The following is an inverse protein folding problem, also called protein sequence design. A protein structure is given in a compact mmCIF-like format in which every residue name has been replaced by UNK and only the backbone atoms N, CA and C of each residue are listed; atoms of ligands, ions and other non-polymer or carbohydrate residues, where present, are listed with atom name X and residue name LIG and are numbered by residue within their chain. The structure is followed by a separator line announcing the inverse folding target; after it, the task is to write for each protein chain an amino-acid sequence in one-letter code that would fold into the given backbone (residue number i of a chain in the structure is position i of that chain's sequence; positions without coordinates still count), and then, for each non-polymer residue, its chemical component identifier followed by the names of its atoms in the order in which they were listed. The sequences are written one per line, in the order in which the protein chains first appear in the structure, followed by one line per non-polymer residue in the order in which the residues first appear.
data_IF_715760297802
#
_entry.id   IF_715760297802
#
_cell.length_a   1.000
_cell.length_b   1.000
_cell.length_c   1.000
_cell.angle_alpha   90.00
_cell.angle_beta   90.00
_cell.angle_gamma   90.00
#
_symmetry.space_group_name_H-M   'P 1'
#
loop_
_entity.id
_entity.type
_entity.pdbx_description
1 polymer ?
#
# COMPACT_ATOMS: atom_id res chain seq x y z
N UNK A 1 -0.44 -5.57 -0.79
CA UNK A 1 0.39 -4.83 0.24
C UNK A 1 0.44 -6.35 0.68
N UNK A 2 -0.61 -7.16 1.58
CA UNK A 2 -0.69 -8.46 2.23
C UNK A 2 0.23 -9.29 1.82
N UNK A 3 0.26 -9.89 0.40
CA UNK A 3 1.26 -10.83 -0.46
C UNK A 3 2.92 -10.24 -0.73
N UNK A 4 2.75 -9.28 -0.85
CA UNK A 4 4.50 -8.84 -0.79
C UNK A 4 5.07 -8.38 0.69
N UNK A 5 4.33 -8.21 1.76
CA UNK A 5 4.88 -8.55 3.24
C UNK A 5 4.98 -9.93 3.74
N UNK A 6 4.24 -11.12 2.70
CA UNK A 6 4.16 -12.33 3.08
C UNK A 6 5.35 -12.89 2.44
N UNK A 7 5.75 -12.51 0.95
CA UNK A 7 6.61 -12.71 0.33
C UNK A 7 8.46 -12.58 0.77
N UNK A 8 8.30 -11.51 1.58
CA UNK A 8 9.54 -10.59 2.20
C UNK A 8 9.95 -11.65 3.67
N UNK A 9 9.07 -12.44 3.94
CA UNK A 9 9.17 -12.99 5.16
C UNK A 9 9.43 -14.82 4.90
N UNK A 10 10.53 -15.48 5.58
CA UNK A 10 11.05 -16.77 4.78
C UNK A 10 10.09 -17.73 5.92
N UNK A 11 9.01 -17.62 6.59
CA UNK A 11 8.27 -18.13 7.29
C UNK A 11 6.89 -18.66 6.71
N UNK A 12 6.25 -19.93 7.41
CA UNK A 12 5.37 -21.11 7.19
C UNK A 12 4.31 -19.71 7.28
N UNK A 13 3.00 -19.49 6.16
CA UNK A 13 2.24 -18.80 5.97
C UNK A 13 2.15 -17.65 7.21
N UNK A 14 2.73 -16.76 6.84
CA UNK A 14 3.47 -15.52 7.18
C UNK A 14 1.89 -14.39 7.46
N UNK A 15 1.87 -13.50 8.46
CA UNK A 15 0.52 -12.64 8.23
C UNK A 15 0.86 -11.19 8.83
N UNK A 16 0.92 -10.50 7.99
CA UNK A 16 0.88 -9.15 8.59
C UNK A 16 -0.08 -7.84 9.24
N UNK A 17 0.56 -7.28 10.29
CA UNK A 17 -1.13 -6.88 10.94
C UNK A 17 -1.24 -4.92 10.17
N UNK A 18 -2.11 -4.92 9.88
CA UNK A 18 -1.99 -3.60 9.54
C UNK A 18 -3.04 -2.41 10.15
N UNK A 19 -3.14 -1.41 10.28
CA UNK A 19 -4.09 -0.16 10.49
C UNK A 19 -4.14 0.75 9.40
N UNK A 20 -5.55 1.17 9.34
CA UNK A 20 -5.64 2.35 7.84
C UNK A 20 -6.35 3.23 8.79
N UNK A 21 -6.71 4.35 8.56
CA UNK A 21 -7.06 5.97 8.88
C UNK A 21 -7.29 6.27 7.77
N UNK A 22 -8.38 6.12 7.23
CA UNK A 22 -8.87 7.30 6.16
C UNK A 22 -8.95 8.68 6.94
N UNK A 23 -8.60 9.96 5.81
CA UNK A 23 -8.73 11.48 6.24
C UNK A 23 -9.32 12.04 4.95
N UNK A 24 -10.39 12.65 5.19
CA UNK A 24 -10.62 13.68 4.11
C UNK A 24 -10.77 15.33 4.25
N UNK A 25 -9.60 15.62 5.21
CA UNK A 25 -9.60 16.93 5.59
C UNK A 25 -8.31 17.98 4.19
N UNK A 26 -9.34 18.50 3.88
CA UNK A 26 -8.67 19.67 2.74
C UNK A 26 -9.25 20.90 3.07
N UNK A 27 -8.55 21.54 2.06
CA UNK A 27 -9.02 23.16 2.28
C UNK A 27 -10.38 23.33 1.14
N UNK A 28 -11.22 24.42 1.02
CA UNK A 28 -12.36 24.59 0.73
C UNK A 28 -11.99 24.51 -0.93
N UNK A 29 -11.32 23.94 -1.54
CA UNK A 29 -10.94 23.79 -2.85
C UNK A 29 -10.43 22.95 -3.17
N UNK A 30 -9.58 22.11 -1.86
CA UNK A 30 -8.66 21.33 -2.10
C UNK A 30 -9.31 20.03 -1.54
N UNK A 31 -10.42 19.38 -1.95
CA UNK A 31 -10.66 17.94 -1.84
C UNK A 31 -9.34 16.97 -1.58
N UNK A 32 -8.93 16.38 -0.31
CA UNK A 32 -7.66 15.88 -0.31
C UNK A 32 -8.15 14.29 0.25
N UNK A 33 -9.00 13.46 -0.47
CA UNK A 33 -9.13 12.04 0.13
C UNK A 33 -7.74 11.19 0.18
N UNK A 34 -7.60 10.80 1.14
CA UNK A 34 -6.38 9.92 1.63
C UNK A 34 -6.55 8.78 2.41
N UNK A 35 -5.48 8.01 2.68
CA UNK A 35 -5.58 7.40 3.78
C UNK A 35 -3.99 7.22 4.26
N UNK A 36 -3.70 6.58 5.58
CA UNK A 36 -2.58 6.45 6.49
C UNK A 36 -2.63 5.03 6.69
N UNK A 37 -1.60 4.41 6.00
CA UNK A 37 -1.69 3.00 6.70
C UNK A 37 -0.37 2.74 7.13
N UNK A 38 -0.44 1.79 8.41
CA UNK A 38 0.66 1.45 9.34
C UNK A 38 0.30 0.08 9.58
N UNK A 39 1.89 -0.67 8.66
CA UNK A 39 1.75 -1.78 8.98
C UNK A 39 3.16 -2.11 9.76
N UNK A 40 2.98 -3.52 10.50
CA UNK A 40 3.96 -4.42 10.67
C UNK A 40 5.38 -4.39 10.13
N UNK A 41 6.31 -4.01 10.78
CA UNK A 41 7.81 -4.23 10.00
C UNK A 41 8.07 -5.69 10.41
N UNK A 42 7.11 -6.67 9.42
CA UNK A 42 7.22 -8.13 9.72
C UNK A 42 5.96 -8.85 9.79
N UNK A 43 5.53 -10.03 9.98
CA UNK A 43 4.60 -10.86 9.88
C UNK A 43 4.85 -11.41 11.48
N UNK A 44 3.66 -11.90 11.66
CA UNK A 44 3.34 -12.61 12.45
C UNK A 44 3.12 -14.63 11.97
N UNK A 45 3.99 -15.57 12.68
CA UNK A 45 3.61 -17.22 11.78
C UNK A 45 3.95 -18.24 13.01
N UNK A 46 3.37 -19.20 12.76
CA UNK A 46 2.93 -20.43 13.70
C UNK A 46 2.06 -20.03 14.18
N UNK A 47 1.69 -21.38 14.76
CA UNK A 47 0.29 -21.38 15.81
C UNK A 47 0.46 -20.68 17.78
N UNK A 48 1.70 -20.68 17.55
CA UNK A 48 2.46 -19.39 19.02
C UNK A 48 2.41 -18.46 18.57
N UNK A 49 2.06 -17.47 17.62
CA UNK A 49 1.99 -16.12 16.83
C UNK A 49 3.27 -15.48 17.48
N UNK A 50 4.54 -16.37 16.69
CA UNK A 50 6.05 -15.54 16.70
C UNK A 50 5.79 -14.38 15.94
N UNK A 51 6.82 -13.52 16.23
CA UNK A 51 7.02 -12.52 15.41
C UNK A 51 8.61 -12.24 14.15
N UNK A 52 8.13 -12.18 12.88
CA UNK A 52 9.30 -12.52 12.16
C UNK A 52 9.53 -10.52 11.62
N UNK A 53 10.91 -10.20 11.95
CA UNK A 53 11.08 -9.02 11.17
C UNK A 53 11.29 -9.15 9.42
N UNK A 54 10.00 -8.36 9.01
CA UNK A 54 11.00 -8.17 7.71
C UNK A 54 12.58 -7.99 7.34
N UNK A 55 13.07 -8.53 6.25
CA UNK A 55 14.41 -7.92 5.68
C UNK A 55 13.39 -6.37 4.87
N UNK A 56 14.87 -5.36 4.81
CA UNK A 56 14.58 -4.24 4.05
C UNK A 56 14.07 -4.04 2.97
N UNK A 57 12.59 -3.87 3.07
CA UNK A 57 11.55 -3.77 1.51
C UNK A 57 12.29 -2.77 0.74
N UNK A 58 11.97 -2.97 -0.18
CA UNK A 58 12.04 -2.18 -1.66
C UNK A 58 10.85 -1.42 -2.23
N UNK A 59 10.87 -0.70 -1.16
CA UNK A 59 9.26 0.43 -0.95
C UNK A 59 8.97 0.90 -2.14
N UNK A 60 9.63 1.42 -3.14
CA UNK A 60 9.52 1.98 -4.62
C UNK A 60 8.33 1.01 -5.59
N UNK A 61 9.11 -0.64 -5.49
CA UNK A 61 8.31 -1.62 -5.84
C UNK A 61 6.87 -1.99 -5.25
N UNK A 62 7.17 -1.70 -3.88
CA UNK A 62 5.48 -1.91 -3.19
C UNK A 62 4.44 -0.18 -3.36
N UNK A 63 5.20 0.72 -4.13
CA UNK A 63 4.16 1.86 -4.33
C UNK A 63 3.88 1.58 -5.49
N UNK A 64 4.69 1.06 -6.27
CA UNK A 64 4.20 0.65 -7.94
C UNK A 64 3.15 -0.43 -7.95
N UNK A 65 3.50 -1.48 -7.31
CA UNK A 65 2.11 -2.48 -7.30
C UNK A 65 0.76 -1.82 -6.33
N UNK A 66 1.03 -1.07 -5.72
CA UNK A 66 0.03 -0.39 -4.97
C UNK A 66 -0.72 0.44 -5.71
N UNK A 67 -0.25 1.32 -6.40
CA UNK A 67 -0.67 2.20 -7.32
C UNK A 67 -1.14 1.24 -8.78
N UNK A 68 -0.25 0.52 -8.78
CA UNK A 68 -1.45 -0.61 -10.21
C UNK A 68 -2.71 -1.54 -9.89
N UNK A 69 -2.95 -1.52 -8.60
CA UNK A 69 -3.93 -2.15 -7.80
C UNK A 69 -5.06 -1.39 -7.77
N UNK A 70 -5.09 -0.11 -7.19
CA UNK A 70 -5.81 1.14 -6.79
C UNK A 70 -6.72 1.49 -8.54
N UNK A 71 -5.65 1.72 -9.47
CA UNK A 71 -5.99 1.96 -10.56
C UNK A 71 -6.93 1.04 -11.22
N UNK A 72 -6.85 -0.65 -11.07
CA UNK A 72 -7.39 -1.69 -11.70
C UNK A 72 -9.06 -1.48 -10.95
N UNK A 73 -8.79 -1.60 -9.48
CA UNK A 73 -9.89 -1.38 -8.55
C UNK A 73 -10.88 -0.43 -9.47
N UNK A 74 -10.33 1.25 -9.45
CA UNK A 74 -11.17 1.85 -9.89
C UNK A 74 -11.83 1.84 -11.48
N UNK A 75 -10.91 1.39 -12.05
CA UNK A 75 -11.41 1.80 -13.97
C UNK A 75 -12.37 0.24 -13.37
N UNK A 76 -12.38 -0.87 -12.48
CA UNK A 76 -13.12 -2.12 -12.40
C UNK A 76 -14.60 -1.55 -11.94
N UNK A 77 -14.43 -0.42 -11.12
CA UNK A 77 -15.57 0.23 -11.08
C UNK A 77 -16.00 1.39 -11.42
N UNK A 78 -15.89 1.47 -12.07
CA UNK A 78 -16.08 2.17 -14.06
C UNK A 78 -15.66 4.08 -12.73
N UNK A 79 -14.79 4.04 -12.23
CA UNK A 79 -14.94 5.86 -11.08
C UNK A 79 -13.81 6.49 -11.92
N UNK A 80 -13.38 5.93 -12.78
CA UNK A 80 -12.03 6.55 -13.56
C UNK A 80 -11.77 5.62 -15.06
N UNK A 81 -11.07 6.38 -16.76
CA UNK A 81 -11.04 5.94 -17.76
C UNK A 81 -9.56 5.37 -17.77
N UNK A 82 -9.45 4.43 -18.68
CA UNK A 82 -7.83 3.92 -19.21
C UNK A 82 -7.18 5.11 -19.58
N UNK A 83 -7.70 6.23 -20.36
CA UNK A 83 -7.09 7.20 -20.47
C UNK A 83 -6.81 7.91 -19.04
N UNK A 84 -7.58 8.61 -17.99
CA UNK A 84 -7.15 8.84 -17.28
C UNK A 84 -6.51 8.35 -15.79
N UNK A 85 -6.45 6.63 -15.83
CA UNK A 85 -5.30 6.15 -15.38
C UNK A 85 -3.70 6.19 -16.08
N UNK A 86 -3.98 6.39 -17.50
CA UNK A 86 -2.53 6.74 -18.32
C UNK A 86 -1.97 7.79 -17.74
N UNK A 87 -3.15 9.04 -17.44
CA UNK A 87 -2.67 10.39 -17.36
C UNK A 87 -1.80 10.66 -15.76
N UNK A 88 -2.70 9.80 -14.96
CA UNK A 88 -2.54 9.58 -13.64
C UNK A 88 -0.85 9.02 -13.15
N UNK A 89 -0.57 8.06 -13.82
CA UNK A 89 0.44 7.16 -14.32
C UNK A 89 1.81 8.03 -14.72
N UNK A 90 1.25 8.93 -15.39
CA UNK A 90 2.57 9.86 -16.21
C UNK A 90 3.03 10.82 -14.85
N UNK A 91 2.39 11.35 -13.90
CA UNK A 91 2.63 12.09 -13.31
C UNK A 91 3.66 12.22 -12.26
N UNK A 92 4.86 13.13 -12.22
CA UNK A 92 5.74 13.33 -11.23
C UNK A 92 5.59 12.96 -10.11
N UNK A 93 4.79 13.04 -9.21
CA UNK A 93 4.25 12.38 -7.79
C UNK A 93 3.19 11.74 -8.25
N UNK A 94 3.24 10.65 -7.66
CA UNK A 94 2.32 9.58 -7.86
C UNK A 94 0.90 9.66 -7.02
N UNK A 95 1.22 10.15 -5.99
CA UNK A 95 -0.14 10.57 -5.01
C UNK A 95 0.20 9.37 -4.14
N UNK A 96 1.28 8.72 -3.96
CA UNK A 96 1.57 7.39 -2.55
C UNK A 96 3.15 7.82 -2.46
N UNK A 97 2.84 7.74 -0.96
CA UNK A 97 4.09 7.43 -0.26
C UNK A 97 4.35 6.78 1.28
N UNK A 98 5.69 6.07 0.97
CA UNK A 98 5.93 4.93 1.59
C UNK A 98 7.17 5.43 2.86
N UNK A 99 7.28 5.27 3.83
CA UNK A 99 8.28 5.67 4.78
C UNK A 99 9.12 5.00 4.69
N UNK A 100 10.62 4.50 5.39
CA UNK A 100 11.13 3.48 5.46
C UNK A 100 10.75 3.30 7.08
N UNK A 101 11.13 1.84 7.30
CA UNK A 101 11.72 2.53 9.25
C UNK A 101 12.67 3.10 9.58
N UNK A 102 12.74 3.69 10.51
CA UNK A 102 13.53 4.65 11.14
C UNK A 102 14.74 3.56 12.25
#
# INVERSE_FOLDING_TARGET
MKVFLQDAVPENDPFPGAVIAVQTFGDFLGFNPHCHILVTDGCFYGNKGMFRVAPPLELKKLEALFRHKIFRMLLNKGKITEEMARMLSAWKHSGFHSLPRT
#
